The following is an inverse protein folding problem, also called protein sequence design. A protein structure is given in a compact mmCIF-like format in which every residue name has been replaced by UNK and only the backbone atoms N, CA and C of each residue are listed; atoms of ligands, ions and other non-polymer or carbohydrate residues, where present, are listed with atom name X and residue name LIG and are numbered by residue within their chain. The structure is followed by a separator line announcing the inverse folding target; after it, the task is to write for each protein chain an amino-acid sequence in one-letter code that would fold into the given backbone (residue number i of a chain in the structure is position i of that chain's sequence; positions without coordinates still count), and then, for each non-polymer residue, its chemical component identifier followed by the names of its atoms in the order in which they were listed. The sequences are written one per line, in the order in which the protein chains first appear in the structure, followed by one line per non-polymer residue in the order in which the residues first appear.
data_IF_392777490608
#
_entry.id   IF_392777490608
#
_cell.length_a   1.000
_cell.length_b   1.000
_cell.length_c   1.000
_cell.angle_alpha   90.00
_cell.angle_beta   90.00
_cell.angle_gamma   90.00
#
_symmetry.space_group_name_H-M   'P 1'
#
loop_
_entity.id
_entity.type
_entity.pdbx_description
1 polymer ?
#
# COMPACT_ATOMS: atom_id res chain seq x y z
N UNK A 1 9.60 -7.15 -18.52
CA UNK A 1 8.64 -6.64 -19.12
C UNK A 1 7.53 -7.74 -19.28
N UNK A 2 7.23 -8.59 -19.08
CA UNK A 2 6.37 -9.75 -18.96
C UNK A 2 5.64 -9.81 -17.28
N UNK A 3 5.95 -8.68 -16.78
CA UNK A 3 5.28 -8.56 -15.46
C UNK A 3 4.37 -7.80 -15.98
N UNK A 4 4.78 -7.20 -16.61
CA UNK A 4 3.85 -5.13 -16.76
C UNK A 4 2.78 -5.81 -18.09
N UNK A 5 3.23 -6.86 -18.82
CA UNK A 5 1.94 -7.07 -19.45
C UNK A 5 1.03 -7.89 -18.69
N UNK A 6 1.04 -8.95 -17.43
CA UNK A 6 0.21 -9.69 -17.03
C UNK A 6 -0.95 -8.45 -16.01
N UNK A 7 0.38 -7.50 -15.93
CA UNK A 7 -0.35 -6.49 -14.65
C UNK A 7 -2.16 -5.74 -15.59
N UNK A 8 -1.35 -5.25 -16.98
CA UNK A 8 -2.28 -4.83 -18.02
C UNK A 8 -3.51 -5.52 -18.48
N UNK A 9 -3.30 -7.07 -18.77
CA UNK A 9 -3.74 -7.81 -18.66
C UNK A 9 -5.07 -8.30 -18.02
N UNK A 10 -4.82 -7.72 -16.86
CA UNK A 10 -5.65 -8.36 -15.80
C UNK A 10 -6.28 -6.88 -15.49
N UNK A 11 -6.07 -5.91 -15.24
CA UNK A 11 -6.89 -4.66 -15.95
C UNK A 11 -7.68 -4.86 -16.58
N UNK A 12 -7.39 -5.00 -17.75
CA UNK A 12 -8.42 -5.01 -19.34
C UNK A 12 -9.34 -6.00 -19.22
N UNK A 13 -9.18 -7.16 -18.49
CA UNK A 13 -10.22 -8.22 -18.20
C UNK A 13 -11.16 -7.51 -17.24
N UNK A 14 -10.42 -7.32 -15.85
CA UNK A 14 -11.38 -6.65 -15.21
C UNK A 14 -13.00 -5.50 -15.50
N UNK A 15 -11.99 -5.03 -16.72
CA UNK A 15 -12.67 -3.67 -16.88
C UNK A 15 -13.54 -4.20 -17.96
N UNK A 16 -13.26 -5.21 -18.48
CA UNK A 16 -14.52 -5.50 -19.45
C UNK A 16 -15.50 -6.13 -18.71
N UNK A 17 -15.40 -7.02 -17.82
CA UNK A 17 -16.06 -7.91 -16.52
C UNK A 17 -17.01 -6.77 -16.03
N UNK A 18 -16.36 -5.67 -16.07
CA UNK A 18 -17.59 -4.82 -14.92
C UNK A 18 -18.34 -3.95 -15.89
N UNK A 19 -17.91 -3.53 -17.41
CA UNK A 19 -18.51 -3.37 -18.37
C UNK A 19 -19.93 -3.63 -18.87
N UNK A 20 -19.43 -5.20 -19.05
CA UNK A 20 -20.52 -6.44 -19.38
C UNK A 20 -21.75 -6.65 -18.00
N UNK A 21 -20.95 -6.63 -17.20
CA UNK A 21 -21.92 -6.89 -15.67
C UNK A 21 -23.13 -5.73 -15.90
N UNK A 22 -22.12 -3.95 -15.96
CA UNK A 22 -23.20 -3.14 -15.80
C UNK A 22 -24.01 -3.10 -17.14
N UNK A 23 -24.13 -3.40 -18.36
CA UNK A 23 -24.80 -3.21 -19.56
C UNK A 23 -26.10 -4.45 -18.97
N UNK A 24 -25.98 -5.70 -18.56
CA UNK A 24 -26.68 -6.18 -18.26
C UNK A 24 -27.25 -5.92 -17.22
N UNK A 25 -27.12 -5.82 -16.15
CA UNK A 25 -27.99 -5.60 -15.04
C UNK A 25 -28.68 -3.92 -15.88
N UNK A 26 -28.11 -2.71 -16.55
CA UNK A 26 -29.37 -2.20 -16.61
C UNK A 26 -30.58 -2.57 -17.66
N UNK A 27 -29.70 -3.89 -19.23
CA UNK A 27 -30.86 -4.02 -19.28
C UNK A 27 -32.23 -5.28 -18.88
N UNK A 28 -31.71 -5.80 -17.54
CA UNK A 28 -32.65 -5.93 -16.93
C UNK A 28 -33.29 -5.55 -15.96
N UNK A 29 -33.09 -4.38 -15.12
CA UNK A 29 -33.52 -2.85 -14.78
C UNK A 29 -34.41 -2.41 -15.46
N UNK A 30 -33.99 -2.17 -16.63
CA UNK A 30 -35.34 -1.70 -18.03
C UNK A 30 -36.22 -2.51 -18.50
N UNK A 31 -36.09 -3.71 -18.42
CA UNK A 31 -36.93 -5.19 -18.29
C UNK A 31 -37.94 -5.18 -17.32
N UNK A 32 -37.34 -4.98 -16.16
CA UNK A 32 -38.27 -4.96 -15.09
C UNK A 32 -38.98 -4.18 -14.55
N UNK A 33 -38.43 -2.76 -14.95
CA UNK A 33 -39.10 -1.64 -15.08
C UNK A 33 -40.53 -1.85 -15.76
N UNK A 34 -40.51 -1.66 -17.05
CA UNK A 34 -41.53 -1.80 -18.06
C UNK A 34 -42.49 -2.82 -17.65
N UNK A 35 -42.11 -4.14 -17.15
CA UNK A 35 -42.90 -4.76 -16.42
C UNK A 35 -43.80 -4.28 -15.26
N UNK A 36 -43.30 -3.68 -14.33
CA UNK A 36 -43.73 -3.30 -13.52
C UNK A 36 -44.79 -2.43 -13.48
N UNK A 37 -44.42 -1.30 -14.64
CA UNK A 37 -44.76 -0.16 -15.31
C UNK A 37 -46.67 -1.02 -15.69
N UNK A 38 -46.16 -1.98 -16.16
CA UNK A 38 -47.90 -2.91 -17.14
C UNK A 38 -48.44 -3.17 -15.98
N UNK A 39 -47.78 -3.99 -15.30
CA UNK A 39 -48.38 -4.66 -13.76
C UNK A 39 -49.39 -3.51 -12.93
N UNK A 40 -48.78 -2.59 -12.77
CA UNK A 40 -49.57 -1.10 -12.31
C UNK A 40 -50.63 -0.69 -13.22
N UNK A 41 -50.61 -0.78 -14.40
CA UNK A 41 -51.72 -0.40 -15.47
C UNK A 41 -52.66 -1.35 -15.69
N UNK A 42 -52.78 -2.56 -15.49
CA UNK A 42 -53.15 -3.63 -15.45
C UNK A 42 -54.48 -3.91 -14.46
N UNK A 43 -53.70 -3.71 -12.98
CA UNK A 43 -54.00 -3.37 -11.93
C UNK A 43 -54.81 -2.43 -11.71
N UNK A 44 -54.76 -1.05 -11.98
CA UNK A 44 -55.41 0.09 -12.11
C UNK A 44 -56.75 -0.09 -13.16
N UNK A 45 -56.58 -0.40 -14.48
CA UNK A 45 -57.61 -0.81 -15.09
C UNK A 45 -58.43 -2.02 -14.55
N UNK A 46 -58.10 -3.29 -14.11
CA UNK A 46 -59.19 -4.30 -12.82
C UNK A 46 -59.98 -3.09 -12.22
N UNK A 47 -58.87 -2.67 -11.57
CA UNK A 47 -60.02 -1.30 -9.88
C UNK A 47 -60.47 -0.67 -10.78
N UNK A 48 -60.96 -0.24 -12.18
CA UNK A 48 -61.78 1.11 -12.48
C UNK A 48 -62.92 0.17 -13.33
N UNK A 49 -62.62 -1.23 -13.91
CA UNK A 49 -63.89 -2.26 -14.57
C UNK A 49 -64.71 -2.69 -13.06
N UNK A 50 -64.35 -2.77 -12.19
CA UNK A 50 -64.84 -3.50 -10.61
C UNK A 50 -65.91 -2.27 -10.91
N UNK A 51 -65.37 -1.22 -10.49
CA UNK A 51 -65.79 0.01 -10.12
C UNK A 51 -67.34 0.52 -10.91
N UNK A 52 -67.04 0.10 -12.36
CA UNK A 52 -68.62 0.75 -13.32
C UNK A 52 -69.26 -0.08 -13.40
N UNK A 53 -69.77 -0.95 -13.09
CA UNK A 53 -70.74 -2.25 -12.96
C UNK A 53 -71.70 -1.74 -11.66
N UNK A 54 -73.00 -0.80 -12.17
CA UNK A 54 -73.46 -0.63 -11.49
C UNK A 54 -74.92 -2.14 -11.20
N UNK A 55 -74.50 -2.99 -11.67
CA UNK A 55 -75.58 -3.70 -12.06
C UNK A 55 -75.40 -5.48 -11.30
N UNK A 56 -73.84 -5.04 -10.20
CA UNK A 56 -73.60 -6.81 -9.69
C UNK A 56 -73.16 -7.39 -9.83
N UNK A 57 -72.59 -7.42 -11.12
CA UNK A 57 -71.94 -8.82 -11.77
C UNK A 57 -70.51 -9.21 -11.91
N UNK A 58 -69.86 -7.86 -12.08
CA UNK A 58 -68.25 -8.30 -11.92
C UNK A 58 -68.01 -8.04 -10.72
N UNK A 59 -68.44 -8.15 -9.49
CA UNK A 59 -67.99 -8.34 -8.35
C UNK A 59 -67.18 -9.76 -8.05
N UNK A 60 -67.47 -10.57 -8.80
CA UNK A 60 -67.69 -12.11 -9.12
C UNK A 60 -66.61 -12.90 -10.15
N UNK A 61 -66.54 -11.93 -11.30
CA UNK A 61 -65.55 -12.12 -12.11
C UNK A 61 -64.19 -12.56 -11.57
N UNK A 62 -63.65 -13.86 -11.64
CA UNK A 62 -62.43 -14.32 -10.92
C UNK A 62 -61.16 -14.17 -12.06
N UNK A 63 -61.26 -13.79 -12.65
CA UNK A 63 -60.65 -13.26 -13.78
C UNK A 63 -59.92 -11.67 -12.83
N UNK A 64 -60.58 -10.98 -12.44
CA UNK A 64 -60.89 -9.26 -11.56
C UNK A 64 -60.21 -9.72 -10.96
N UNK A 65 -60.84 -10.66 -9.81
CA UNK A 65 -60.39 -10.84 -8.42
C UNK A 65 -59.00 -11.28 -8.61
N UNK A 66 -58.89 -12.42 -9.62
CA UNK A 66 -57.34 -12.86 -9.47
C UNK A 66 -56.13 -11.60 -10.18
N UNK A 67 -56.71 -10.69 -10.88
CA UNK A 67 -55.73 -9.43 -11.00
C UNK A 67 -55.21 -8.62 -9.82
N UNK A 68 -56.56 -8.27 -9.13
CA UNK A 68 -56.78 -7.28 -7.73
C UNK A 68 -55.68 -8.35 -6.65
N UNK A 69 -56.18 -9.55 -6.65
CA UNK A 69 -55.76 -10.07 -5.29
C UNK A 69 -54.17 -10.45 -5.80
N UNK A 70 -53.47 -10.43 -7.11
CA UNK A 70 -52.28 -10.47 -7.20
C UNK A 70 -51.02 -9.44 -7.01
N UNK A 71 -51.27 -8.74 -5.66
CA UNK A 71 -50.49 -7.89 -4.70
C UNK A 71 -49.09 -7.84 -5.73
N UNK A 72 -49.28 -6.32 -6.48
CA UNK A 72 -48.17 -6.04 -7.17
C UNK A 72 -46.67 -5.61 -6.02
N UNK A 73 -45.72 -6.13 -6.33
CA UNK A 73 -44.80 -5.81 -5.33
C UNK A 73 -44.12 -4.52 -4.93
N UNK A 74 -45.09 -3.46 -6.03
CA UNK A 74 -44.42 -2.14 -6.44
C UNK A 74 -44.92 -1.12 -5.19
N UNK A 75 -45.01 -0.33 -4.16
CA UNK A 75 -45.06 0.18 -3.00
C UNK A 75 -45.87 1.64 -4.10
N UNK A 76 -47.43 1.62 -3.62
CA UNK A 76 -48.28 2.16 -4.27
C UNK A 76 -48.82 3.16 -3.36
N UNK A 77 -49.52 4.76 -3.85
CA UNK A 77 -50.59 5.86 -2.59
C UNK A 77 -51.39 6.16 -3.56
N UNK A 78 -52.94 5.93 -2.96
CA UNK A 78 -54.19 6.28 -3.90
C UNK A 78 -54.19 7.38 -3.14
N UNK A 79 -54.41 8.89 -3.68
CA UNK A 79 -55.10 9.49 -3.43
C UNK A 79 -56.23 10.55 -4.15
N UNK A 80 -56.96 12.08 -3.48
CA UNK A 80 -57.91 12.00 -4.31
C UNK A 80 -57.29 13.35 -5.02
N UNK A 81 -58.07 14.03 -6.21
CA UNK A 81 -57.33 14.97 -6.24
C UNK A 81 -56.82 16.34 -5.65
N UNK A 82 -57.14 16.26 -4.46
CA UNK A 82 -56.33 17.43 -3.61
C UNK A 82 -55.30 17.13 -2.79
N UNK A 83 -54.71 15.47 -3.21
CA UNK A 83 -53.54 14.50 -3.02
C UNK A 83 -53.73 14.34 -1.99
N UNK A 84 -54.83 14.22 -1.22
CA UNK A 84 -55.42 13.37 0.56
C UNK A 84 -54.96 11.79 0.05
N UNK A 85 -54.18 11.45 1.19
CA UNK A 85 -54.57 10.19 1.04
C UNK A 85 -55.45 9.55 1.34
N UNK A 86 -55.85 8.39 0.32
CA UNK A 86 -56.94 7.91 0.39
C UNK A 86 -56.49 6.26 0.99
N UNK A 87 -55.54 5.41 0.31
CA UNK A 87 -55.57 4.03 0.84
C UNK A 87 -53.41 4.21 -0.05
N UNK A 88 -52.86 3.08 0.84
CA UNK A 88 -51.29 3.18 0.74
C UNK A 88 -51.27 1.50 0.69
N UNK A 89 -50.31 0.89 0.00
CA UNK A 89 -49.46 -0.79 -0.07
C UNK A 89 -48.00 -0.48 -0.32
N UNK A 90 -47.63 -1.10 0.87
CA UNK A 90 -46.15 -1.62 0.92
C UNK A 90 -45.47 -0.05 1.44
N UNK A 91 -46.15 0.70 2.10
CA UNK A 91 -45.87 1.67 2.45
C UNK A 91 -45.22 1.78 4.48
N UNK A 92 -43.83 2.22 4.45
CA UNK A 92 -43.83 1.88 6.05
C UNK A 92 -44.30 2.91 6.76
N UNK A 93 -44.85 2.32 8.37
CA UNK A 93 -45.81 3.10 8.91
C UNK A 93 -45.04 4.53 9.55
N UNK A 94 -43.84 4.34 9.56
CA UNK A 94 -43.23 5.47 9.91
C UNK A 94 -43.27 6.89 8.96
N UNK A 95 -43.64 6.58 7.67
CA UNK A 95 -43.82 7.57 6.37
C UNK A 95 -45.75 7.70 6.54
N UNK A 96 -46.05 6.60 7.38
CA UNK A 96 -47.47 7.09 6.91
C UNK A 96 -48.08 8.08 8.23
N UNK A 97 -47.78 7.55 9.25
CA UNK A 97 -48.11 8.82 10.14
C UNK A 97 -47.83 10.38 9.94
N UNK A 98 -46.49 10.14 9.29
CA UNK A 98 -46.27 11.82 9.28
C UNK A 98 -46.21 12.14 7.76
N UNK A 99 -46.82 13.50 8.08
CA UNK A 99 -47.54 14.11 6.65
C UNK A 99 -46.34 14.65 6.02
N UNK A 100 -45.48 15.36 6.40
CA UNK A 100 -44.10 15.81 5.99
C UNK A 100 -43.46 14.48 4.96
N UNK A 101 -43.25 13.70 5.92
CA UNK A 101 -42.80 12.36 5.27
C UNK A 101 -43.59 11.67 3.77
N UNK A 102 -44.84 11.62 4.09
CA UNK A 102 -46.01 11.72 3.33
C UNK A 102 -45.71 12.15 1.75
N UNK A 103 -45.39 13.24 2.23
CA UNK A 103 -45.60 14.33 1.15
C UNK A 103 -44.33 14.38 0.22
N UNK A 104 -43.06 13.70 0.64
CA UNK A 104 -41.88 13.54 0.32
C UNK A 104 -41.94 12.58 -0.08
N UNK A 105 -42.57 11.52 0.14
CA UNK A 105 -42.52 10.04 -0.88
C UNK A 105 -43.38 10.11 -2.22
N UNK A 106 -44.26 11.24 -1.92
CA UNK A 106 -45.63 10.96 -2.97
C UNK A 106 -44.67 11.87 -4.08
N UNK A 107 -43.64 13.05 -3.65
CA UNK A 107 -43.08 13.63 -4.58
C UNK A 107 -42.13 12.72 -5.30
N UNK A 108 -41.31 11.91 -4.55
CA UNK A 108 -40.11 11.00 -5.04
C UNK A 108 -41.07 10.10 -5.86
N UNK A 109 -42.43 9.14 -5.67
CA UNK A 109 -42.96 8.18 -6.49
C UNK A 109 -43.09 9.53 -7.90
N UNK A 110 -43.85 10.33 -7.66
CA UNK A 110 -44.11 11.28 -9.01
C UNK A 110 -42.69 11.39 -10.23
N UNK A 111 -41.53 11.85 -9.02
CA UNK A 111 -40.61 11.74 -9.98
C UNK A 111 -39.91 10.28 -10.92
N UNK A 112 -40.28 9.47 -10.19
CA UNK A 112 -40.08 7.95 -10.52
C UNK A 112 -40.68 7.64 -11.75
N UNK A 113 -42.22 7.64 -11.51
CA UNK A 113 -42.94 6.69 -12.67
C UNK A 113 -43.99 8.44 -12.66
N UNK A 114 -44.69 8.33 -13.83
CA UNK A 114 -45.93 9.15 -14.11
C UNK A 114 -47.19 8.39 -13.35
N UNK A 115 -48.14 9.60 -12.79
CA UNK A 115 -48.83 8.67 -12.06
C UNK A 115 -50.38 8.55 -12.72
N UNK A 116 -51.26 7.67 -12.57
CA UNK A 116 -51.98 6.94 -13.29
C UNK A 116 -53.64 7.48 -12.55
N UNK A 117 -54.30 8.07 -13.19
CA UNK A 117 -55.71 8.62 -12.99
C UNK A 117 -56.78 7.63 -13.46
N UNK A 118 -57.30 7.11 -12.15
CA UNK A 118 -58.06 6.19 -11.98
C UNK A 118 -59.92 7.27 -11.71
N UNK A 119 -61.14 6.53 -12.76
CA UNK A 119 -62.20 7.11 -12.04
C UNK A 119 -62.64 5.94 -10.78
N UNK A 120 -63.34 5.96 -9.94
CA UNK A 120 -64.27 4.88 -9.20
C UNK A 120 -65.66 5.45 -9.02
N UNK A 121 -66.27 4.32 -9.26
CA UNK A 121 -67.72 4.27 -9.04
C UNK A 121 -67.85 5.10 -8.31
N UNK A 122 -67.81 4.52 -6.90
CA UNK A 122 -68.24 4.81 -5.63
C UNK A 122 -67.93 6.84 -4.91
N UNK A 123 -67.40 7.50 -5.80
CA UNK A 123 -67.03 8.68 -5.26
C UNK A 123 -67.50 9.73 -6.38
N UNK A 124 -68.66 9.31 -7.00
CA UNK A 124 -69.53 9.98 -7.84
C UNK A 124 -68.57 11.05 -8.26
N UNK A 125 -68.30 11.15 -9.71
CA UNK A 125 -67.15 12.02 -10.54
C UNK A 125 -65.78 12.30 -9.88
N UNK A 126 -65.44 11.67 -8.89
CA UNK A 126 -64.12 12.63 -8.31
C UNK A 126 -62.80 11.15 -8.89
N UNK A 127 -62.10 11.91 -9.58
CA UNK A 127 -60.77 11.24 -9.95
C UNK A 127 -59.96 10.83 -9.12
N UNK A 128 -59.07 9.85 -8.86
CA UNK A 128 -58.37 9.13 -7.99
C UNK A 128 -56.97 9.37 -8.66
N UNK A 129 -55.78 9.58 -8.26
CA UNK A 129 -54.66 9.46 -8.87
C UNK A 129 -53.68 8.15 -7.89
N UNK A 130 -53.38 7.73 -8.39
CA UNK A 130 -52.35 6.49 -7.85
C UNK A 130 -50.52 6.98 -8.34
N UNK A 131 -50.17 7.25 -7.60
CA UNK A 131 -48.77 7.63 -7.73
C UNK A 131 -48.16 6.04 -7.20
N UNK A 132 -47.27 5.39 -7.62
CA UNK A 132 -46.55 4.22 -7.77
C UNK A 132 -44.61 4.66 -7.73
N UNK A 133 -44.14 3.79 -6.76
CA UNK A 133 -42.83 3.87 -6.54
C UNK A 133 -41.89 2.20 -7.29
N UNK A 134 -41.15 2.62 -6.84
CA UNK A 134 -40.09 1.63 -7.85
C UNK A 134 -39.99 -0.07 -6.53
N UNK A 135 -40.38 -0.92 -7.03
CA UNK A 135 -40.05 -2.37 -5.96
C UNK A 135 -38.76 -2.62 -4.96
N UNK A 136 -38.41 -3.15 -4.15
CA UNK A 136 -37.22 -3.09 -3.66
C UNK A 136 -36.64 -3.58 -4.51
N UNK A 137 -36.93 -5.15 -5.21
CA UNK A 137 -36.14 -5.91 -6.10
C UNK A 137 -35.53 -4.28 -7.21
N UNK A 138 -36.74 -3.73 -7.86
CA UNK A 138 -35.62 -2.90 -8.98
C UNK A 138 -34.91 -1.73 -8.02
N UNK A 139 -34.95 -1.62 -6.80
CA UNK A 139 -34.11 -0.43 -6.12
C UNK A 139 -32.50 -1.25 -6.17
N UNK A 140 -33.06 -2.60 -5.25
CA UNK A 140 -31.76 -3.25 -5.56
C UNK A 140 -30.40 -3.56 -6.92
N UNK A 141 -31.20 -3.56 -7.75
CA UNK A 141 -31.28 -3.66 -8.89
C UNK A 141 -29.94 -2.65 -9.17
N UNK A 142 -30.71 -1.47 -9.23
CA UNK A 142 -30.31 -0.56 -9.62
C UNK A 142 -28.42 0.18 -8.78
N UNK A 143 -28.83 -0.74 -6.98
CA UNK A 143 -27.58 -0.44 -6.36
C UNK A 143 -26.76 -1.46 -6.43
N UNK A 144 -27.16 -2.44 -6.79
CA UNK A 144 -25.86 -3.88 -7.22
C UNK A 144 -24.80 -3.42 -7.89
N UNK A 145 -24.62 -2.79 -9.22
CA UNK A 145 -23.26 -2.50 -10.05
C UNK A 145 -22.60 -1.21 -8.67
N UNK A 146 -22.87 -0.58 -8.14
CA UNK A 146 -21.89 0.36 -7.04
C UNK A 146 -21.37 -0.69 -6.26
N UNK A 147 -22.38 -2.00 -5.62
CA UNK A 147 -21.34 -2.75 -4.82
C UNK A 147 -20.31 -3.53 -5.15
N UNK A 148 -20.66 -4.02 -6.46
CA UNK A 148 -19.90 -4.96 -7.36
C UNK A 148 -18.32 -3.91 -7.37
N UNK A 149 -18.75 -2.65 -8.03
CA UNK A 149 -17.79 -1.51 -8.45
C UNK A 149 -16.86 -1.89 -7.32
N UNK A 150 -17.45 -1.23 -6.02
CA UNK A 150 -16.55 -1.67 -4.82
C UNK A 150 -15.96 -2.50 -4.88
N UNK A 151 -16.35 -3.50 -4.75
CA UNK A 151 -15.71 -5.20 -3.93
C UNK A 151 -14.90 -5.54 -5.26
N UNK A 152 -14.86 -4.92 -6.66
CA UNK A 152 -13.62 -5.17 -7.72
C UNK A 152 -12.54 -4.40 -7.12
N UNK A 153 -12.84 -2.60 -6.88
CA UNK A 153 -12.02 -1.99 -6.58
C UNK A 153 -11.05 -2.75 -5.43
N UNK A 154 -11.54 -3.09 -3.98
CA UNK A 154 -11.28 -3.61 -3.00
C UNK A 154 -10.18 -5.01 -3.27
N UNK A 155 -11.12 -5.77 -4.40
CA UNK A 155 -9.81 -6.61 -4.78
C UNK A 155 -8.85 -6.72 -5.54
N UNK A 156 -8.91 -5.84 -6.63
CA UNK A 156 -7.95 -5.07 -7.26
C UNK A 156 -6.87 -4.58 -6.56
N UNK A 157 -6.77 -3.93 -5.38
CA UNK A 157 -6.14 -2.83 -4.54
C UNK A 157 -4.82 -4.45 -3.52
N UNK A 158 -6.18 -5.38 -3.29
CA UNK A 158 -5.21 -6.58 -2.54
C UNK A 158 -4.27 -7.16 -3.49
N UNK A 159 -4.54 -7.20 -5.08
CA UNK A 159 -4.02 -8.20 -5.87
C UNK A 159 -2.56 -7.65 -6.13
N UNK A 160 -3.09 -5.98 -5.88
CA UNK A 160 -1.43 -5.43 -6.47
C UNK A 160 -0.83 -5.49 -4.97
N UNK A 161 -1.51 -5.15 -3.84
CA UNK A 161 -0.41 -5.04 -2.63
C UNK A 161 0.71 -6.41 -2.53
N UNK A 162 -0.73 -7.64 -2.95
CA UNK A 162 0.23 -9.24 -2.61
C UNK A 162 1.23 -9.74 -3.78
N UNK A 163 0.86 -8.71 -5.32
CA UNK A 163 1.97 -8.79 -6.31
C UNK A 163 3.41 -8.16 -5.59
N UNK A 164 3.18 -6.78 -5.45
CA UNK A 164 4.25 -6.31 -4.79
C UNK A 164 5.19 -6.69 -3.47
N UNK A 165 4.64 -7.68 -2.59
CA UNK A 165 4.94 -8.34 -1.35
C UNK A 165 5.70 -9.74 -2.12
N UNK A 166 5.47 -10.48 -3.24
CA UNK A 166 5.99 -11.24 -3.65
C UNK A 166 7.12 -11.02 -4.66
N UNK A 167 6.94 -9.86 -5.28
CA UNK A 167 8.35 -9.52 -6.05
C UNK A 167 9.55 -8.96 -5.23
N UNK A 168 9.08 -8.44 -3.90
CA UNK A 168 10.25 -8.35 -3.27
C UNK A 168 10.70 -9.20 -2.23
N UNK A 169 9.48 -10.18 -2.08
CA UNK A 169 10.20 -11.39 -1.23
C UNK A 169 11.11 -12.11 -2.00
N UNK A 170 10.53 -12.12 -3.47
CA UNK A 170 11.56 -12.55 -4.63
C UNK A 170 13.19 -12.09 -4.52
N UNK A 171 13.13 -10.70 -4.79
CA UNK A 171 14.36 -9.79 -4.96
C UNK A 171 15.32 -10.10 -3.71
N UNK A 172 14.63 -10.22 -2.71
CA UNK A 172 15.06 -10.55 -1.56
C UNK A 172 15.91 -11.87 -1.10
N UNK A 173 15.31 -12.94 -1.78
CA UNK A 173 15.62 -14.33 -1.57
C UNK A 173 16.90 -14.19 -2.67
N UNK A 174 16.83 -13.40 -3.82
CA UNK A 174 17.92 -13.52 -4.62
C UNK A 174 19.05 -12.83 -4.09
N UNK A 175 19.21 -12.01 -3.50
CA UNK A 175 20.22 -11.34 -3.13
C UNK A 175 20.89 -12.06 -1.76
N UNK A 176 20.16 -12.70 -0.57
CA UNK A 176 20.66 -13.67 0.57
C UNK A 176 21.36 -14.66 -0.55
N UNK A 177 20.44 -15.29 -1.28
CA UNK A 177 21.18 -16.40 -1.93
C UNK A 177 22.58 -15.91 -2.39
N UNK A 178 22.41 -15.04 -3.22
CA UNK A 178 23.89 -14.34 -4.11
C UNK A 178 24.96 -14.09 -3.08
N UNK A 179 24.58 -13.69 -1.53
CA UNK A 179 25.51 -13.05 -0.80
C UNK A 179 26.14 -14.34 0.22
N UNK A 180 25.53 -15.30 0.03
CA UNK A 180 25.75 -16.59 0.63
C UNK A 180 26.64 -17.59 0.22
N UNK A 181 26.55 -17.50 -1.31
CA UNK A 181 27.22 -18.03 -2.29
C UNK A 181 28.53 -17.09 -2.29
N UNK A 182 28.67 -16.00 -2.48
CA UNK A 182 29.62 -14.91 -2.82
C UNK A 182 30.83 -15.54 -1.46
N UNK A 183 29.94 -15.37 -0.24
CA UNK A 183 31.05 -15.73 0.99
C UNK A 183 31.36 -16.64 0.95
N UNK A 184 30.52 -17.84 0.69
CA UNK A 184 31.00 -19.26 0.54
C UNK A 184 32.22 -19.52 -0.21
N UNK A 185 32.28 -19.42 -1.93
CA UNK A 185 33.19 -19.17 -2.76
C UNK A 185 34.38 -17.85 -2.41
N UNK A 186 34.45 -16.99 -1.59
CA UNK A 186 35.66 -15.95 -1.57
C UNK A 186 36.09 -16.88 0.17
N UNK A 187 35.26 -17.40 0.94
CA UNK A 187 35.70 -18.38 1.99
C UNK A 187 37.12 -19.10 1.73
N UNK A 188 37.10 -20.42 0.69
CA UNK A 188 37.63 -21.28 0.45
C UNK A 188 39.09 -20.62 -0.12
N UNK A 189 39.32 -19.51 -1.10
CA UNK A 189 40.81 -19.06 -1.35
C UNK A 189 41.23 -18.25 -0.15
N UNK A 190 40.55 -17.68 0.64
CA UNK A 190 40.92 -16.75 1.59
C UNK A 190 41.92 -18.00 2.58
N UNK A 191 40.95 -18.86 2.95
CA UNK A 191 41.58 -19.73 4.28
C UNK A 191 42.76 -20.80 2.89
N UNK A 192 42.78 -20.30 1.72
CA UNK A 192 44.38 -21.51 1.24
C UNK A 192 45.23 -20.14 1.23
N UNK A 193 45.21 -18.87 1.20
CA UNK A 193 46.07 -17.63 1.24
C UNK A 193 46.26 -17.68 2.71
N UNK A 194 45.85 -17.62 3.67
CA UNK A 194 45.80 -17.71 4.86
C UNK A 194 47.01 -19.03 5.04
N UNK A 195 46.47 -20.41 4.80
CA UNK A 195 47.91 -21.50 4.77
C UNK A 195 48.97 -21.26 4.17
N UNK A 196 48.97 -20.46 2.91
CA UNK A 196 50.28 -19.86 2.57
C UNK A 196 51.09 -18.57 3.25
N UNK A 197 50.53 -18.05 4.02
CA UNK A 197 50.95 -16.61 4.73
C UNK A 197 51.62 -17.28 5.87
N UNK A 198 51.14 -18.53 6.53
CA UNK A 198 51.53 -19.31 7.31
C UNK A 198 52.89 -19.63 7.30
N UNK A 199 52.75 -20.30 6.04
CA UNK A 199 53.84 -21.39 5.49
C UNK A 199 55.35 -20.08 5.18
N UNK A 200 54.41 -18.82 4.28
CA UNK A 200 55.70 -17.96 4.14
C UNK A 200 56.26 -17.04 5.53
N UNK A 201 55.94 -17.47 7.06
CA UNK A 201 56.16 -16.83 7.90
C UNK A 201 57.73 -17.67 8.72
N UNK A 202 57.30 -19.03 8.03
CA UNK A 202 58.67 -19.90 8.71
C UNK A 202 59.59 -19.83 7.40
N UNK A 203 59.58 -19.25 6.55
CA UNK A 203 60.62 -19.22 5.72
C UNK A 203 61.95 -17.50 5.73
N UNK A 204 62.57 -17.92 5.85
CA UNK A 204 63.70 -16.57 5.27
C UNK A 204 63.61 -15.64 4.28
N UNK A 205 62.08 -14.84 4.50
CA UNK A 205 61.45 -14.06 3.46
C UNK A 205 61.53 -12.48 4.62
N UNK A 206 60.95 -11.44 3.50
CA UNK A 206 60.80 -10.40 4.63
C UNK A 206 59.49 -10.38 5.31
N UNK A 207 60.23 -10.40 6.73
CA UNK A 207 58.83 -10.45 7.87
C UNK A 207 57.71 -9.32 7.61
N UNK A 208 58.06 -8.25 7.85
CA UNK A 208 57.67 -7.07 7.25
C UNK A 208 56.08 -7.52 6.15
N UNK A 209 56.58 -8.00 4.66
CA UNK A 209 56.01 -8.38 3.76
C UNK A 209 54.70 -9.12 4.00
N UNK A 210 55.03 -10.54 4.63
CA UNK A 210 54.19 -11.33 5.06
C UNK A 210 53.16 -10.93 6.33
N UNK A 211 53.26 -10.00 7.32
CA UNK A 211 52.87 -9.09 8.33
C UNK A 211 51.76 -8.22 7.57
N UNK A 212 52.28 -7.67 6.12
CA UNK A 212 51.00 -6.43 5.39
C UNK A 212 49.79 -7.56 4.94
N UNK A 213 50.74 -8.92 4.13
CA UNK A 213 49.57 -9.59 3.36
C UNK A 213 49.03 -10.71 4.43
N UNK A 214 49.26 -10.67 5.66
CA UNK A 214 48.15 -10.95 7.20
C UNK A 214 46.83 -9.82 7.32
N UNK A 215 47.44 -9.00 7.47
CA UNK A 215 46.60 -7.96 7.75
C UNK A 215 45.48 -7.30 6.40
N UNK A 216 46.03 -7.86 5.19
CA UNK A 216 44.62 -7.97 3.58
C UNK A 216 44.06 -8.98 3.92
N UNK A 217 44.63 -9.96 4.05
CA UNK A 217 43.95 -11.37 4.30
C UNK A 217 43.12 -11.57 5.46
N UNK A 218 43.27 -10.26 6.31
CA UNK A 218 42.21 -10.62 7.81
C UNK A 218 40.99 -9.43 7.56
N UNK A 219 41.39 -8.48 6.57
CA UNK A 219 40.52 -7.41 6.08
C UNK A 219 39.31 -7.98 5.14
N UNK A 220 40.01 -8.85 4.13
CA UNK A 220 39.13 -9.90 3.23
C UNK A 220 38.53 -10.59 4.32
N UNK A 221 38.72 -11.26 4.85
CA UNK A 221 38.18 -12.45 5.71
C UNK A 221 36.58 -11.40 6.41
N UNK A 222 36.94 -10.71 6.97
CA UNK A 222 35.76 -10.04 7.88
C UNK A 222 34.95 -9.32 6.54
N UNK A 223 35.45 -8.91 5.41
CA UNK A 223 34.78 -8.81 4.63
C UNK A 223 33.18 -10.06 4.08
N UNK A 224 34.25 -11.27 4.15
CA UNK A 224 33.31 -12.60 3.45
C UNK A 224 32.60 -13.21 4.40
N UNK A 225 32.74 -12.77 5.80
CA UNK A 225 32.26 -13.18 7.45
C UNK A 225 31.17 -12.02 6.93
N UNK A 226 31.15 -10.98 6.91
CA UNK A 226 29.89 -10.16 7.02
C UNK A 226 28.79 -10.07 5.33
N UNK A 227 29.32 -10.90 4.35
CA UNK A 227 28.46 -11.50 3.36
C UNK A 227 27.75 -12.77 3.99
N UNK A 228 28.34 -13.85 4.88
CA UNK A 228 27.56 -14.98 5.55
C UNK A 228 26.70 -14.56 5.70
N UNK A 229 26.85 -13.38 7.04
CA UNK A 229 26.08 -13.07 7.96
C UNK A 229 25.11 -12.36 7.75
N UNK A 230 24.68 -12.21 5.97
CA UNK A 230 23.21 -11.38 5.63
C UNK A 230 22.64 -12.76 5.37
N UNK A 231 21.05 -12.37 5.86
CA UNK A 231 20.08 -13.69 5.43
C UNK A 231 20.22 -14.87 6.49
N UNK A 232 21.60 -14.84 7.61
CA UNK A 232 21.38 -15.32 8.78
C UNK A 232 20.44 -14.60 9.79
N UNK A 233 19.97 -15.59 10.95
CA UNK A 233 19.37 -15.00 11.98
C UNK A 233 20.66 -14.37 12.78
N UNK A 234 21.00 -13.00 13.06
CA UNK A 234 22.06 -12.90 13.70
C UNK A 234 21.42 -11.87 15.09
N UNK A 235 21.74 -12.29 16.43
CA UNK A 235 21.31 -12.22 17.38
C UNK A 235 21.26 -10.43 17.60
N UNK A 236 20.48 -9.57 18.19
CA UNK A 236 20.41 -8.42 18.32
C UNK A 236 21.18 -8.28 19.93
N UNK A 237 22.12 -7.41 20.16
CA UNK A 237 22.48 -7.40 21.68
C UNK A 237 22.87 -6.07 21.59
N UNK A 238 22.21 -5.84 23.25
CA UNK A 238 22.60 -3.96 23.81
C UNK A 238 23.80 -4.16 23.93
N UNK A 239 24.65 -2.67 22.96
CA UNK A 239 25.35 -2.53 22.66
C UNK A 239 25.78 -1.15 23.11
N UNK A 240 27.03 -0.37 23.17
CA UNK A 240 27.28 1.50 23.51
C UNK A 240 27.37 1.56 21.38
N UNK A 241 26.75 2.85 21.18
CA UNK A 241 26.51 3.35 19.64
C UNK A 241 28.04 3.91 19.67
N UNK A 242 28.60 4.40 20.98
CA UNK A 242 28.98 5.54 20.99
C UNK A 242 30.90 4.44 20.92
N UNK A 243 30.67 3.53 21.40
CA UNK A 243 31.76 2.56 20.96
C UNK A 243 32.15 2.10 19.89
N UNK A 244 31.19 1.44 19.04
CA UNK A 244 31.06 0.81 17.82
C UNK A 244 30.94 1.75 16.56
N UNK A 245 30.55 3.30 16.83
CA UNK A 245 30.57 4.06 15.39
C UNK A 245 32.41 4.32 16.01
N UNK A 246 32.71 4.78 17.53
CA UNK A 246 33.94 5.44 17.53
C UNK A 246 35.29 4.68 17.22
N UNK A 247 35.13 3.34 16.91
CA UNK A 247 35.88 1.85 16.45
C UNK A 247 35.87 2.34 15.05
N UNK A 248 34.76 2.44 14.31
CA UNK A 248 34.93 2.65 12.77
C UNK A 248 35.97 3.77 13.01
N UNK A 249 35.16 4.91 13.07
CA UNK A 249 35.84 6.53 13.28
C UNK A 249 37.60 6.19 13.76
N UNK A 250 37.48 5.69 14.35
CA UNK A 250 39.40 5.85 14.86
C UNK A 250 40.24 5.03 13.42
N UNK A 251 39.54 4.04 13.16
CA UNK A 251 40.06 2.81 11.95
C UNK A 251 39.90 3.94 10.90
N UNK A 252 39.13 4.69 10.15
CA UNK A 252 39.14 5.40 9.52
C UNK A 252 40.13 6.91 9.69
N UNK A 253 40.28 7.32 10.73
CA UNK A 253 41.22 8.43 10.80
C UNK A 253 42.46 8.43 10.16
N UNK A 254 42.90 6.70 10.89
CA UNK A 254 44.31 6.38 10.06
C UNK A 254 44.51 6.32 8.68
N UNK A 255 43.62 6.43 7.91
CA UNK A 255 43.48 6.05 6.79
C UNK A 255 43.11 6.84 5.91
N UNK A 256 42.36 8.14 6.12
CA UNK A 256 42.08 9.43 5.36
C UNK A 256 42.96 10.09 4.97
N UNK A 257 43.42 11.00 3.80
CA UNK A 257 44.53 11.74 2.95
C UNK A 257 44.24 12.91 4.34
N UNK A 258 45.53 13.45 4.03
CA UNK A 258 45.89 14.60 5.40
C UNK A 258 44.91 15.70 5.08
N UNK A 259 44.27 16.35 4.07
CA UNK A 259 43.27 17.31 3.43
C UNK A 259 41.73 16.65 3.83
N UNK A 260 41.38 15.54 4.35
CA UNK A 260 40.23 15.05 5.08
C UNK A 260 40.66 15.26 6.49
N UNK A 261 39.39 15.69 7.40
CA UNK A 261 39.32 15.12 8.78
C UNK A 261 37.49 14.89 9.01
N UNK A 262 38.01 14.07 10.17
CA UNK A 262 36.90 12.95 10.51
C UNK A 262 37.01 14.07 12.18
N UNK A 263 35.94 14.70 12.24
CA UNK A 263 35.00 15.06 13.52
C UNK A 263 34.31 13.69 14.32
N UNK A 264 34.46 13.54 15.43
CA UNK A 264 33.55 12.57 15.83
C UNK A 264 33.02 13.15 17.63
N UNK A 265 31.84 13.29 17.75
CA UNK A 265 31.27 13.80 19.20
C UNK A 265 31.03 12.62 19.74
N UNK A 266 30.83 11.51 19.67
CA UNK A 266 30.35 10.37 20.60
C UNK A 266 31.42 10.05 21.94
N UNK A 267 32.79 10.80 22.06
CA UNK A 267 33.79 10.47 22.79
C UNK A 267 33.52 11.73 24.07
N UNK A 268 32.60 12.77 23.91
CA UNK A 268 32.00 13.86 24.74
C UNK A 268 30.76 13.30 25.59
N UNK A 269 29.90 12.82 24.88
CA UNK A 269 28.34 12.15 25.27
C UNK A 269 28.07 11.43 26.27
N UNK A 270 27.23 11.20 26.66
CA UNK A 270 27.09 10.30 27.47
C UNK A 270 26.64 8.74 26.66
N UNK A 271 27.27 7.18 27.19
CA UNK A 271 27.01 6.40 26.59
C UNK A 271 25.15 6.60 25.95
N UNK A 272 24.88 5.89 24.48
CA UNK A 272 23.89 5.25 24.17
C UNK A 272 23.84 4.53 23.71
N UNK A 273 22.88 3.56 23.74
CA UNK A 273 22.65 2.04 24.30
C UNK A 273 21.65 1.46 23.10
N UNK A 274 21.57 0.91 22.16
CA UNK A 274 20.90 0.20 21.30
C UNK A 274 20.74 -1.44 21.11
N UNK A 275 20.07 -2.07 20.54
CA UNK A 275 19.80 -3.37 20.42
C UNK A 275 20.12 -3.76 18.74
N UNK A 276 21.58 -3.95 18.92
CA UNK A 276 22.40 -3.78 17.11
C UNK A 276 23.10 -5.31 17.22
N UNK A 277 23.52 -5.87 16.16
CA UNK A 277 24.47 -6.39 15.49
C UNK A 277 25.72 -5.65 15.32
N UNK A 278 26.69 -5.74 16.34
CA UNK A 278 27.89 -4.84 16.24
C UNK A 278 28.45 -4.55 14.97
N UNK A 279 28.86 -6.37 14.40
CA UNK A 279 29.66 -6.19 13.06
C UNK A 279 28.48 -5.76 12.05
N UNK A 280 27.55 -6.02 11.91
CA UNK A 280 26.73 -5.88 11.11
C UNK A 280 26.80 -4.09 10.75
N UNK A 281 26.45 -3.39 11.92
CA UNK A 281 26.41 -2.02 12.48
C UNK A 281 27.66 -1.33 12.07
N UNK A 282 28.64 -1.65 12.69
CA UNK A 282 30.02 -1.36 12.23
C UNK A 282 30.67 -1.07 10.61
N UNK A 283 29.75 -2.27 9.45
CA UNK A 283 29.75 -1.91 8.37
C UNK A 283 29.22 -1.42 7.68
N UNK A 284 28.03 -1.23 8.27
CA UNK A 284 26.73 0.59 7.66
C UNK A 284 27.42 1.90 8.03
N UNK A 285 28.59 1.75 9.11
CA UNK A 285 28.68 3.19 9.52
C UNK A 285 30.34 3.15 8.69
N UNK A 286 31.41 1.72 8.26
CA UNK A 286 32.15 2.23 7.42
C UNK A 286 31.91 2.53 6.05
N UNK A 287 30.77 1.82 5.64
CA UNK A 287 29.98 1.95 4.53
C UNK A 287 29.68 3.43 4.25
N UNK A 288 29.36 4.16 4.84
CA UNK A 288 28.40 5.57 4.96
C UNK A 288 29.66 6.40 5.12
N UNK A 289 30.76 6.18 5.77
CA UNK A 289 31.98 7.03 6.42
C UNK A 289 32.95 6.73 4.49
N UNK A 290 32.78 5.55 4.05
CA UNK A 290 33.18 5.67 2.22
C UNK A 290 32.96 6.60 1.40
N UNK A 291 31.79 6.16 1.76
CA UNK A 291 30.85 7.13 0.60
C UNK A 291 31.19 8.61 0.79
N UNK A 292 31.41 9.10 2.27
CA UNK A 292 31.71 10.17 2.30
C UNK A 292 33.30 10.99 1.85
N UNK A 293 33.89 10.05 1.95
CA UNK A 293 35.28 10.02 1.48
C UNK A 293 35.12 9.97 -0.30
N UNK A 294 34.83 9.47 -0.66
CA UNK A 294 34.58 9.67 -2.22
C UNK A 294 33.33 10.91 -2.98
N UNK A 295 32.35 11.44 -2.03
CA UNK A 295 32.00 12.63 -1.95
C UNK A 295 32.64 13.47 -1.77
N UNK A 296 33.83 13.71 -0.70
CA UNK A 296 34.56 14.45 -0.43
C UNK A 296 36.07 15.10 -1.62
N UNK A 297 35.82 13.81 -2.65
CA UNK A 297 37.36 14.21 -3.46
C UNK A 297 38.71 14.45 -3.16
N UNK A 298 38.65 14.02 -1.95
CA UNK A 298 40.39 14.02 -1.37
C UNK A 298 40.52 15.38 -0.30
N UNK A 299 39.25 15.92 -0.23
CA UNK A 299 39.54 17.57 0.78
C UNK A 299 38.20 17.80 1.65
N UNK A 300 37.71 18.19 2.27
CA UNK A 300 36.74 18.02 3.16
C UNK A 300 36.58 18.06 4.72
N UNK A 301 35.61 17.86 5.38
CA UNK A 301 35.32 17.59 6.90
C UNK A 301 34.37 16.08 6.72
N UNK A 302 34.30 15.29 7.09
CA UNK A 302 33.39 14.78 7.73
C UNK A 302 32.92 14.41 9.15
N UNK A 303 31.80 14.64 9.18
CA UNK A 303 31.53 15.26 10.79
C UNK A 303 30.57 13.96 11.35
N UNK A 304 30.71 13.21 12.49
CA UNK A 304 30.14 12.04 12.93
C UNK A 304 29.53 11.93 14.54
N UNK A 305 28.42 12.67 14.66
CA UNK A 305 27.24 12.85 15.65
C UNK A 305 26.56 11.71 16.04
N UNK A 306 26.87 11.44 17.54
CA UNK A 306 25.40 10.68 17.68
C UNK A 306 24.89 11.58 18.65
N UNK A 307 23.17 11.46 18.77
CA UNK A 307 22.30 11.92 19.90
C UNK A 307 21.60 11.15 20.07
N UNK A 308 20.35 11.34 21.12
CA UNK A 308 19.29 10.59 21.40
C UNK A 308 18.39 11.44 21.86
N UNK A 309 16.77 11.28 21.50
CA UNK A 309 15.86 11.73 22.30
C UNK A 309 15.16 10.97 23.17
N UNK A 310 13.88 10.45 23.46
CA UNK A 310 13.07 9.72 24.46
C UNK A 310 13.07 8.32 23.74
N UNK A 311 12.87 8.21 22.68
CA UNK A 311 12.47 6.98 21.60
C UNK A 311 13.44 6.48 21.22
N UNK A 312 14.40 7.29 20.40
CA UNK A 312 15.25 6.81 19.48
C UNK A 312 16.65 7.37 19.86
N UNK A 313 17.57 6.44 19.23
CA UNK A 313 19.13 7.06 19.23
C UNK A 313 19.49 7.46 17.38
N UNK A 314 20.04 8.65 17.05
CA UNK A 314 20.63 8.93 16.10
C UNK A 314 21.72 8.82 15.81
N UNK A 315 22.38 8.34 14.90
CA UNK A 315 23.75 8.66 14.11
C UNK A 315 23.08 9.42 12.90
N UNK A 316 24.54 10.72 13.08
CA UNK A 316 24.32 11.21 11.94
C UNK A 316 26.03 11.24 11.12
N UNK A 317 26.06 11.09 10.06
CA UNK A 317 27.41 11.17 9.41
C UNK A 317 27.11 12.46 8.16
N UNK A 318 28.04 13.03 8.07
CA UNK A 318 27.29 14.49 7.43
C UNK A 318 28.96 14.77 6.57
N UNK A 319 29.26 15.03 5.41
CA UNK A 319 30.34 15.55 4.68
C UNK A 319 29.96 16.48 3.99
N UNK A 320 30.93 17.40 3.95
CA UNK A 320 31.18 18.66 2.80
C UNK A 320 31.48 18.27 1.65
N UNK A 321 31.12 17.21 0.96
CA UNK A 321 31.49 16.72 -0.56
C UNK A 321 30.22 17.40 -1.57
N UNK A 322 29.99 16.84 -2.80
CA UNK A 322 29.25 16.95 -3.96
C UNK A 322 27.94 17.30 -3.80
N UNK A 323 27.61 16.73 -2.81
CA UNK A 323 25.53 16.42 -2.21
C UNK A 323 25.07 15.47 -3.01
N UNK A 324 23.79 15.56 -2.72
CA UNK A 324 22.98 14.63 -3.77
C UNK A 324 21.34 15.28 -3.86
N UNK A 325 21.14 15.45 -5.31
CA UNK A 325 20.50 15.97 -5.24
C UNK A 325 18.72 15.85 -5.11
N UNK A 326 18.12 16.21 -4.42
CA UNK A 326 16.86 15.76 -3.91
C UNK A 326 16.07 14.58 -4.81
N UNK A 327 15.38 14.69 -6.00
CA UNK A 327 14.93 13.82 -6.58
C UNK A 327 15.75 12.31 -6.53
N UNK A 328 17.14 12.45 -6.32
CA UNK A 328 17.83 11.19 -5.88
C UNK A 328 17.75 10.24 -4.71
N UNK A 329 17.21 10.89 -3.63
CA UNK A 329 17.12 10.55 -2.10
C UNK A 329 16.38 9.30 -2.10
N UNK A 330 15.61 8.39 -2.56
CA UNK A 330 15.23 7.59 -2.77
C UNK A 330 15.70 6.27 -3.39
N UNK A 331 16.34 7.16 -4.64
CA UNK A 331 16.96 5.78 -5.64
C UNK A 331 18.19 5.72 -4.83
N UNK A 332 18.85 6.58 -4.22
CA UNK A 332 20.72 6.04 -4.13
C UNK A 332 20.05 4.99 -3.18
N UNK A 333 19.39 4.25 -2.74
CA UNK A 333 19.22 3.17 -1.49
C UNK A 333 18.47 1.88 -2.84
N UNK A 334 18.21 2.16 -3.94
CA UNK A 334 17.87 0.88 -4.84
C UNK A 334 18.95 0.54 -4.94
N UNK A 335 18.76 -1.54 -5.14
CA UNK A 335 19.94 -2.06 -5.82
C UNK A 335 20.64 -1.76 -6.99
N UNK A 336 22.21 -1.46 -6.88
CA UNK A 336 22.94 -1.01 -8.12
C UNK A 336 22.93 0.50 -8.51
N UNK A 337 22.72 0.83 -7.66
CA UNK A 337 22.35 2.48 -8.25
C UNK A 337 23.63 3.31 -7.65
N UNK A 338 24.63 3.44 -8.59
CA UNK A 338 25.60 4.39 -8.62
C UNK A 338 26.17 5.24 -9.65
N UNK A 339 26.78 6.23 -9.03
CA UNK A 339 27.34 7.09 -9.91
C UNK A 339 28.94 7.27 -10.13
N UNK A 340 29.34 5.77 -9.34
CA UNK A 340 30.66 6.12 -9.88
C UNK A 340 31.48 4.84 -11.09
N UNK A 341 32.87 5.22 -11.66
CA UNK A 341 33.20 4.28 -12.71
C UNK A 341 33.65 2.74 -12.11
N UNK A 342 33.57 2.64 -10.83
CA UNK A 342 34.21 1.42 -10.21
C UNK A 342 32.79 1.12 -8.48
N UNK A 343 32.45 0.35 -8.73
CA UNK A 343 31.50 -0.04 -7.64
C UNK A 343 30.18 -0.59 -8.16
N UNK A 344 29.66 -1.57 -7.23
CA UNK A 344 28.50 -2.54 -7.84
C UNK A 344 27.26 -1.32 -7.19
N UNK A 345 27.15 -0.66 -6.52
CA UNK A 345 26.04 0.43 -6.16
C UNK A 345 25.68 -0.64 -5.22
N UNK A 346 25.77 -1.43 -4.53
CA UNK A 346 25.27 -2.29 -3.46
C UNK A 346 25.05 -1.72 -2.07
N UNK A 347 26.18 -0.79 -1.63
CA UNK A 347 26.76 -0.55 -0.45
C UNK A 347 25.30 -0.14 0.37
N UNK A 348 24.49 1.72 -0.58
CA UNK A 348 23.94 1.75 0.68
C UNK A 348 22.70 1.08 0.80
N UNK A 349 22.68 0.41 -0.38
CA UNK A 349 21.15 -0.76 -0.48
C UNK A 349 21.15 -1.74 0.34
N UNK A 350 22.32 -1.90 0.47
CA UNK A 350 22.69 -3.11 1.95
C UNK A 350 23.08 -2.65 3.02
N UNK A 351 23.26 -1.66 3.35
CA UNK A 351 23.17 -0.60 4.51
C UNK A 351 21.69 -0.52 5.13
N UNK A 352 21.17 0.30 3.87
CA UNK A 352 19.41 -0.13 4.10
C UNK A 352 18.57 -1.20 4.51
N UNK A 353 19.03 -2.27 4.31
CA UNK A 353 18.69 -3.63 4.91
C UNK A 353 19.03 -3.99 5.75
N UNK A 354 20.48 -3.69 5.98
CA UNK A 354 20.93 -3.91 7.80
C UNK A 354 20.21 -3.05 8.71
N UNK A 355 20.24 -1.66 8.22
CA UNK A 355 19.16 -1.05 9.19
C UNK A 355 17.32 -1.37 9.61
N UNK A 356 16.92 -1.49 8.66
CA UNK A 356 15.39 -1.80 8.11
C UNK A 356 15.02 -2.92 8.82
N UNK A 357 16.48 -4.12 8.13
CA UNK A 357 15.80 -5.43 8.15
C UNK A 357 16.23 -6.19 9.66
N UNK A 358 16.88 -5.82 9.90
CA UNK A 358 17.82 -6.47 10.87
C UNK A 358 17.49 -5.74 12.31
N UNK A 359 17.93 -4.71 12.13
CA UNK A 359 18.15 -3.74 13.43
C UNK A 359 16.61 -2.86 13.75
N UNK A 360 15.46 -3.11 12.27
CA UNK A 360 14.10 -2.57 13.09
C UNK A 360 14.34 -1.02 13.12
N UNK A 361 15.39 -0.20 12.27
CA UNK A 361 15.93 0.89 12.32
C UNK A 361 14.93 2.00 11.05
N UNK A 362 15.62 2.69 10.99
CA UNK A 362 15.30 3.71 9.58
C UNK A 362 17.00 4.25 9.24
N UNK A 363 17.25 4.19 8.06
CA UNK A 363 18.37 4.95 7.54
C UNK A 363 17.77 5.85 6.58
N UNK A 364 18.37 7.23 6.11
CA UNK A 364 18.00 8.33 5.11
C UNK A 364 18.67 9.40 5.21
N UNK A 365 18.64 10.48 4.50
CA UNK A 365 18.85 11.74 3.91
C UNK A 365 18.49 12.47 4.76
N UNK A 366 18.97 12.95 5.42
CA UNK A 366 18.57 13.90 6.44
C UNK A 366 18.57 15.37 6.12
N UNK A 367 19.44 15.55 5.19
CA UNK A 367 19.57 17.37 4.80
C UNK A 367 20.95 16.56 3.19
N UNK A 368 20.61 17.12 2.26
CA UNK A 368 21.59 17.13 1.32
C UNK A 368 21.28 18.29 0.10
N UNK A 369 22.54 19.22 -0.43
CA UNK A 369 22.91 20.19 -1.02
C UNK A 369 23.55 20.36 -1.90
N UNK A 370 23.39 19.90 -2.77
CA UNK A 370 24.88 19.82 -4.68
C UNK A 370 25.34 21.27 -4.14
N UNK A 371 26.80 20.76 -4.28
CA UNK A 371 27.99 21.46 -3.66
C UNK A 371 28.36 22.12 -2.37
N UNK A 372 27.60 21.68 -1.72
CA UNK A 372 27.60 21.40 0.10
C UNK A 372 28.40 20.64 0.93
N UNK A 373 27.42 19.34 0.45
CA UNK A 373 27.50 18.14 0.95
C UNK A 373 26.10 17.36 1.56
N UNK A 374 26.03 15.96 2.16
CA UNK A 374 25.56 15.30 2.42
C UNK A 374 24.87 14.99 3.87
N UNK A 375 23.79 14.99 4.72
CA UNK A 375 23.70 13.98 5.78
C UNK A 375 23.06 12.89 5.74
N UNK A 376 23.60 11.69 5.60
CA UNK A 376 22.73 10.45 6.66
C UNK A 376 22.63 10.46 7.94
N UNK A 377 21.19 10.08 8.30
CA UNK A 377 20.91 9.64 9.47
C UNK A 377 20.39 8.03 9.71
N UNK A 378 20.69 7.68 10.80
CA UNK A 378 20.53 6.45 10.89
C UNK A 378 19.87 6.89 12.55
N UNK A 379 18.35 6.12 12.25
CA UNK A 379 17.81 5.81 13.61
C UNK A 379 17.55 4.26 14.35
N UNK A 380 17.48 4.24 15.13
CA UNK A 380 17.71 3.04 16.38
C UNK A 380 16.48 3.23 17.17
N UNK A 381 16.09 1.90 17.81
CA UNK A 381 15.28 2.52 19.01
C UNK A 381 16.05 2.10 20.56
N UNK A 382 16.02 3.53 21.11
CA UNK A 382 17.25 3.30 21.97
C UNK A 382 16.36 2.64 23.40
N UNK A 383 17.45 1.48 23.61
CA UNK A 383 17.31 0.92 24.88
C UNK A 383 17.71 1.59 26.30
#
# INVERSE_FOLDING_TARGET
MVVRRGSTIILAVATILVGLSLLVTNIIAEQLRIKEQHDVEVWAAAMERTNLDTTGNYTNDPLIQAIINNRNNSPFIITDENLRVISHHLIPDDIVQDEKKMRLELEKMQSENTPIVVQFWWTKHHNHIIFYGRSITLRTLYIFPYIQMFIIVVFMVIILVAFRSVKQSEQNRIWVGLAKETAHQLGTPTSSLLGWIEYLREQPVDQMAVDEMQKDLAHLMKIVDRFSKIGSESPLTTASLNNVVGSAVMYFRKRVPRNVTIEYNGLAINTINANINEALFEWVIENLLKNALDALQGRGVIDVKISCDEKYAYVDISDTGKGIPKSKWKSIFEPGYTTKTRGWGLGLSLSRRVIEEYHKGRISVLSSVVGRGTTFRIALKRV
#
